data_IF_953288813462
#
_entry.id   IF_953288813462
#
_cell.length_a   1.000
_cell.length_b   1.000
_cell.length_c   1.000
_cell.angle_alpha   90.00
_cell.angle_beta   90.00
_cell.angle_gamma   90.00
#
_symmetry.space_group_name_H-M   'P 1'
#
loop_
_entity.id
_entity.type
_entity.pdbx_description
1 polymer ?
#
# COMPACT_ATOMS: atom_id res chain seq x y z
N UNK A 1 0.34 -26.41 -15.09
CA UNK A 1 1.02 -25.82 -15.66
C UNK A 1 2.30 -25.20 -14.89
N UNK A 2 3.96 -24.64 -15.41
CA UNK A 2 4.23 -23.81 -14.95
C UNK A 2 3.88 -22.70 -14.20
N UNK A 3 4.64 -21.98 -13.07
CA UNK A 3 4.25 -20.56 -12.27
C UNK A 3 4.05 -19.66 -13.15
N UNK A 4 5.06 -19.44 -13.78
CA UNK A 4 5.18 -18.79 -14.82
C UNK A 4 3.83 -18.57 -16.07
N UNK A 5 3.42 -19.62 -16.72
CA UNK A 5 2.50 -19.61 -17.82
C UNK A 5 0.99 -19.76 -16.67
N UNK A 6 1.10 -19.94 -14.99
CA UNK A 6 -0.05 -19.56 -14.71
C UNK A 6 -0.22 -18.50 -14.49
N UNK A 7 0.54 -16.98 -14.00
CA UNK A 7 0.29 -16.13 -13.87
C UNK A 7 -0.22 -15.35 -15.60
N UNK A 8 1.01 -15.76 -16.57
CA UNK A 8 0.54 -15.55 -18.17
C UNK A 8 -1.08 -15.63 -18.42
N UNK A 9 -1.59 -16.97 -17.95
CA UNK A 9 -2.80 -17.21 -18.02
C UNK A 9 -3.91 -16.80 -17.23
N UNK A 10 -3.65 -16.69 -15.76
CA UNK A 10 -4.29 -15.12 -15.50
C UNK A 10 -4.22 -13.51 -15.96
N UNK A 11 -3.64 -13.94 -16.49
CA UNK A 11 -3.30 -12.35 -16.88
C UNK A 11 -4.42 -12.18 -18.26
N UNK A 12 -4.17 -13.14 -19.18
CA UNK A 12 -5.26 -13.00 -20.37
C UNK A 12 -6.81 -13.42 -20.19
N UNK A 13 -6.93 -14.54 -19.18
CA UNK A 13 -8.07 -14.92 -18.66
C UNK A 13 -9.13 -13.70 -18.26
N UNK A 14 -7.82 -12.56 -17.17
CA UNK A 14 -8.36 -11.68 -16.61
C UNK A 14 -7.67 -10.42 -16.50
N UNK A 15 -7.58 -9.74 -17.08
CA UNK A 15 -6.68 -8.45 -17.71
C UNK A 15 -6.28 -8.11 -15.85
N UNK A 16 -5.53 -7.58 -15.16
CA UNK A 16 -5.81 -7.05 -14.29
C UNK A 16 -5.53 -5.50 -14.30
N UNK A 17 -6.32 -4.45 -13.20
CA UNK A 17 -6.44 -3.39 -13.11
C UNK A 17 -5.12 -2.62 -13.16
N UNK A 18 -4.02 -3.10 -13.22
CA UNK A 18 -2.70 -2.57 -13.21
C UNK A 18 -2.56 -2.60 -15.13
N UNK A 19 -2.48 -3.34 -15.78
CA UNK A 19 -2.67 -3.49 -16.78
C UNK A 19 -3.74 -2.67 -17.97
N UNK A 20 -5.02 -3.00 -17.47
CA UNK A 20 -6.49 -2.10 -18.72
C UNK A 20 -6.99 -1.31 -17.79
N UNK A 21 -6.01 -0.79 -16.79
CA UNK A 21 -7.15 0.54 -15.97
C UNK A 21 -8.52 -0.03 -15.64
N UNK A 22 -9.97 1.37 -15.75
CA UNK A 22 -10.96 0.75 -15.33
C UNK A 22 -11.69 -0.02 -15.92
N UNK A 23 -11.40 -0.45 -17.17
CA UNK A 23 -12.06 -1.64 -18.10
C UNK A 23 -12.13 -3.10 -17.09
N UNK A 24 -10.93 -3.50 -16.45
CA UNK A 24 -11.20 -4.11 -15.19
C UNK A 24 -11.91 -4.36 -14.21
N UNK A 25 -12.65 -3.36 -13.89
CA UNK A 25 -13.33 -2.88 -12.65
C UNK A 25 -14.54 -3.76 -13.08
N UNK A 26 -15.07 -4.54 -12.18
CA UNK A 26 -16.48 -5.49 -12.15
C UNK A 26 -17.50 -5.03 -11.29
N UNK A 27 -18.54 -3.74 -10.81
CA UNK A 27 -19.22 -3.53 -9.82
C UNK A 27 -19.72 -4.41 -9.46
N UNK A 28 -19.97 -5.03 -7.96
CA UNK A 28 -20.63 -5.53 -7.19
C UNK A 28 -19.78 -6.96 -6.80
N UNK A 29 -20.56 -7.76 -5.62
CA UNK A 29 -20.02 -9.02 -5.05
C UNK A 29 -20.20 -10.53 -5.71
N UNK A 30 -21.27 -9.95 -6.70
CA UNK A 30 -21.84 -11.31 -7.37
C UNK A 30 -20.91 -12.55 -7.39
N UNK A 31 -19.42 -11.62 -8.03
CA UNK A 31 -19.29 -12.95 -8.57
C UNK A 31 -17.68 -13.76 -6.92
N UNK A 32 -17.55 -12.70 -6.63
CA UNK A 32 -17.33 -12.80 -5.41
C UNK A 32 -17.87 -13.48 -4.16
N UNK A 33 -19.34 -13.56 -4.17
CA UNK A 33 -20.11 -14.25 -3.36
C UNK A 33 -19.88 -15.67 -3.85
N UNK A 34 -19.95 -16.33 -5.43
CA UNK A 34 -20.05 -17.61 -6.37
C UNK A 34 -18.94 -17.75 -5.69
N UNK A 35 -17.28 -16.88 -5.89
CA UNK A 35 -16.27 -17.60 -5.87
C UNK A 35 -16.30 -18.38 -4.34
N UNK A 36 -16.85 -17.25 -2.83
CA UNK A 36 -16.31 -17.97 -1.69
C UNK A 36 -17.32 -19.25 -1.35
N UNK A 37 -18.67 -19.26 -2.43
CA UNK A 37 -19.71 -20.33 -2.17
C UNK A 37 -18.86 -21.73 -2.78
N UNK A 38 -17.97 -21.44 -4.05
CA UNK A 38 -17.31 -22.54 -4.25
C UNK A 38 -15.99 -22.80 -3.59
N UNK A 39 -15.42 -22.00 -3.18
CA UNK A 39 -14.11 -21.97 -2.06
C UNK A 39 -14.46 -22.39 -0.48
N UNK A 40 -16.18 -22.84 -0.06
CA UNK A 40 -16.22 -23.58 0.97
C UNK A 40 -16.44 -22.49 1.96
N UNK A 41 -16.77 -20.97 1.42
CA UNK A 41 -16.52 -19.84 2.73
C UNK A 41 -15.41 -19.30 3.29
N UNK A 42 -14.09 -19.70 2.74
CA UNK A 42 -12.78 -19.67 3.48
C UNK A 42 -12.62 -18.11 4.40
N UNK A 43 -13.62 -16.97 4.18
CA UNK A 43 -13.30 -15.70 4.95
C UNK A 43 -14.39 -16.28 5.98
N UNK A 44 -14.49 -17.17 6.16
CA UNK A 44 -15.08 -17.34 7.98
C UNK A 44 -14.09 -18.33 8.70
N UNK A 45 -13.00 -18.04 8.22
CA UNK A 45 -12.10 -19.25 8.78
C UNK A 45 -10.82 -18.34 9.77
N UNK A 46 -10.87 -17.44 9.56
CA UNK A 46 -10.15 -16.40 10.56
C UNK A 46 -10.84 -14.63 10.53
N UNK A 47 -9.76 -14.27 11.76
CA UNK A 47 -10.57 -13.07 12.44
C UNK A 47 -9.30 -12.04 10.96
N UNK A 48 -10.27 -10.95 10.85
CA UNK A 48 -9.61 -10.01 10.08
C UNK A 48 -9.21 -8.60 10.20
N UNK A 49 -8.57 -7.97 10.08
CA UNK A 49 -8.06 -6.68 9.98
C UNK A 49 -8.45 -5.97 8.79
N UNK A 50 -9.07 -5.01 8.46
CA UNK A 50 -9.52 -4.66 6.96
C UNK A 50 -9.51 -2.84 6.92
N UNK A 51 -8.45 -2.71 5.88
CA UNK A 51 -8.00 -1.46 5.94
C UNK A 51 -8.20 -0.96 4.33
N UNK A 52 -9.39 0.17 4.25
CA UNK A 52 -9.38 1.17 3.64
C UNK A 52 -8.26 2.52 3.44
N UNK A 53 -8.57 3.22 2.53
CA UNK A 53 -7.61 4.57 2.24
C UNK A 53 -7.46 4.89 1.12
N UNK A 54 -7.57 6.38 0.49
CA UNK A 54 -6.84 6.58 -0.59
C UNK A 54 -5.21 6.60 -0.57
N UNK A 55 -4.57 6.82 0.39
CA UNK A 55 -3.13 6.47 0.30
C UNK A 55 -2.51 6.09 1.97
N UNK A 56 -1.51 5.24 1.80
CA UNK A 56 -0.61 4.74 3.19
C UNK A 56 -1.64 3.10 3.37
N UNK A 57 -2.65 2.48 2.54
CA UNK A 57 -3.07 1.36 3.49
C UNK A 57 -2.07 0.14 3.38
N UNK A 58 -1.30 0.31 2.31
CA UNK A 58 0.02 -0.76 1.87
C UNK A 58 1.00 -0.88 3.76
N UNK A 59 1.44 0.25 3.71
CA UNK A 59 2.24 0.49 4.95
C UNK A 59 1.59 0.63 6.08
N UNK A 60 0.35 0.98 6.15
CA UNK A 60 -0.39 0.28 7.71
C UNK A 60 -0.33 -0.86 7.39
N UNK A 61 -1.19 -1.32 6.27
CA UNK A 61 -0.91 -2.87 6.53
C UNK A 61 0.16 -3.78 6.87
N UNK A 62 0.93 -3.49 6.61
CA UNK A 62 2.58 -3.76 6.85
C UNK A 62 2.93 -3.46 8.38
N UNK A 63 2.84 -2.19 8.99
CA UNK A 63 2.98 -1.89 10.05
C UNK A 63 2.00 -2.88 11.29
N UNK A 64 0.46 -2.58 10.61
CA UNK A 64 0.04 -3.62 11.97
C UNK A 64 0.67 -5.34 11.36
N UNK A 65 0.78 -5.82 10.47
CA UNK A 65 0.76 -7.21 10.37
C UNK A 65 2.69 -7.62 11.42
N UNK A 66 3.48 -6.46 10.83
CA UNK A 66 5.07 -7.33 11.48
C UNK A 66 4.78 -6.83 13.11
N UNK A 67 4.02 -6.08 13.70
CA UNK A 67 3.63 -5.96 14.83
C UNK A 67 3.00 -6.96 15.69
N UNK A 68 1.65 -7.35 14.67
CA UNK A 68 1.13 -8.99 15.29
C UNK A 68 2.32 -10.24 15.28
N UNK A 69 2.76 -10.13 14.00
CA UNK A 69 3.83 -11.04 13.81
C UNK A 69 4.73 -11.07 15.07
N UNK A 70 5.28 -10.41 15.38
CA UNK A 70 6.39 -10.05 16.31
C UNK A 70 5.89 -10.00 17.83
N UNK A 71 4.43 -10.27 18.03
CA UNK A 71 3.58 -10.51 18.99
C UNK A 71 3.62 -12.09 19.36
N UNK A 72 3.84 -13.03 18.48
CA UNK A 72 4.17 -14.26 17.98
C UNK A 72 2.40 -14.94 17.33
N UNK A 73 1.76 -13.74 16.93
CA UNK A 73 0.72 -14.58 16.00
C UNK A 73 1.07 -15.05 14.82
N UNK A 74 0.28 -16.00 14.26
CA UNK A 74 -0.09 -16.22 12.97
C UNK A 74 -0.67 -15.34 11.85
N UNK A 75 -0.06 -14.66 11.05
CA UNK A 75 -0.31 -13.50 11.01
C UNK A 75 -0.92 -13.66 8.88
N UNK A 76 -1.38 -13.93 8.55
CA UNK A 76 -1.56 -13.06 6.75
C UNK A 76 -1.63 -12.14 6.91
N UNK A 77 -1.18 -12.05 5.61
CA UNK A 77 -1.09 -10.17 4.67
C UNK A 77 -1.53 -10.51 3.66
N UNK A 78 -2.81 -9.95 3.06
CA UNK A 78 -3.05 -9.53 1.60
C UNK A 78 -2.88 -7.89 1.33
N UNK A 79 -1.80 -7.63 0.11
CA UNK A 79 -2.15 -6.12 0.18
C UNK A 79 -1.68 -6.34 -1.75
N UNK A 80 -1.81 -5.13 -2.23
CA UNK A 80 -2.34 -4.88 -4.04
C UNK A 80 -1.43 -3.26 -4.04
N UNK A 81 -1.18 -3.20 -5.15
CA UNK A 81 -0.38 -4.31 -6.02
C UNK A 81 0.82 -4.29 -5.73
N UNK A 82 1.37 -5.27 -6.49
CA UNK A 82 2.56 -6.13 -5.87
C UNK A 82 3.36 -4.72 -7.05
N UNK A 83 4.72 -4.76 -6.50
CA UNK A 83 5.71 -4.74 -7.47
C UNK A 83 6.93 -5.17 -8.20
N UNK A 84 7.17 -6.22 -8.14
CA UNK A 84 7.98 -7.40 -8.50
C UNK A 84 7.54 -8.31 -8.94
N UNK A 85 7.09 -9.26 -7.81
CA UNK A 85 6.74 -10.38 -8.06
C UNK A 85 4.94 -10.90 -7.26
N UNK A 86 4.16 -11.18 -8.08
CA UNK A 86 3.27 -11.27 -7.84
C UNK A 86 2.70 -11.94 -6.46
N UNK A 87 3.13 -12.78 -5.86
CA UNK A 87 3.57 -13.24 -4.66
C UNK A 87 3.54 -12.31 -3.46
N UNK A 88 3.81 -11.29 -3.56
CA UNK A 88 4.03 -9.79 -2.69
C UNK A 88 2.69 -9.60 -2.21
N UNK A 89 1.20 -10.11 -2.57
CA UNK A 89 0.17 -9.31 -2.78
C UNK A 89 -0.43 -10.72 -1.26
N UNK A 90 0.32 -11.71 -0.98
CA UNK A 90 0.07 -12.99 -0.25
C UNK A 90 1.36 -13.07 0.67
N UNK A 91 0.93 -13.43 1.83
CA UNK A 91 2.11 -13.78 2.91
C UNK A 91 1.62 -14.31 3.96
N UNK A 92 2.81 -15.15 4.71
CA UNK A 92 2.03 -15.59 5.98
C UNK A 92 2.68 -15.57 7.17
N UNK A 93 2.84 -15.53 8.25
CA UNK A 93 3.59 -14.98 8.96
C UNK A 93 4.36 -16.64 9.45
N UNK A 94 5.71 -16.99 9.83
CA UNK A 94 6.01 -18.24 10.33
C UNK A 94 6.11 -18.21 11.53
N UNK A 95 6.51 -19.27 12.55
CA UNK A 95 6.16 -19.88 13.55
C UNK A 95 7.06 -19.27 14.77
N UNK A 96 8.21 -19.03 13.64
CA UNK A 96 9.34 -18.10 14.40
C UNK A 96 9.03 -16.33 14.11
N UNK A 97 8.90 -15.86 15.46
CA UNK A 97 8.78 -14.46 15.13
C UNK A 97 9.61 -13.70 14.97
N UNK A 98 11.02 -13.90 14.80
CA UNK A 98 12.05 -13.24 14.19
C UNK A 98 12.44 -13.63 12.45
N UNK A 99 11.36 -14.74 11.75
CA UNK A 99 11.97 -14.70 10.61
C UNK A 99 10.95 -13.78 9.87
N UNK A 100 11.00 -13.70 8.48
CA UNK A 100 10.19 -12.62 7.97
C UNK A 100 9.09 -13.79 7.96
N UNK A 101 7.75 -12.88 7.01
CA UNK A 101 6.71 -13.45 6.80
C UNK A 101 7.21 -14.08 5.16
N UNK A 102 6.82 -15.24 4.78
CA UNK A 102 6.94 -16.09 3.88
C UNK A 102 5.66 -15.69 3.13
N UNK A 103 6.23 -15.04 1.58
CA UNK A 103 5.15 -15.39 0.19
C UNK A 103 4.90 -16.40 0.21
N UNK A 104 3.06 -16.68 -0.36
CA UNK A 104 2.66 -17.82 -0.96
C UNK A 104 3.82 -18.71 -1.73
N UNK A 105 4.16 -19.49 -1.81
CA UNK A 105 4.82 -20.56 -2.42
C UNK A 105 3.97 -20.94 -4.17
N UNK A 106 4.91 -20.81 -4.58
CA UNK A 106 4.76 -20.93 -6.47
C UNK A 106 3.85 -21.96 -6.94
N UNK A 107 3.73 -23.29 -6.22
CA UNK A 107 3.01 -24.40 -6.43
C UNK A 107 1.81 -24.38 -5.54
N UNK A 108 1.43 -23.40 -4.58
CA UNK A 108 -0.03 -23.39 -4.16
C UNK A 108 -0.57 -22.05 -5.23
N UNK A 109 0.25 -21.63 -5.79
CA UNK A 109 -0.73 -20.64 -7.12
C UNK A 109 -0.97 -21.57 -8.10
N UNK A 110 0.40 -22.31 -8.47
CA UNK A 110 -0.34 -23.18 -9.37
C UNK A 110 -1.13 -23.91 -9.23
N UNK A 111 -1.58 -24.54 -8.28
CA UNK A 111 -2.39 -25.43 -7.62
C UNK A 111 -4.07 -24.67 -7.76
N UNK A 112 -3.99 -23.95 -6.99
CA UNK A 112 -5.21 -23.26 -7.17
C UNK A 112 -5.36 -22.82 -8.16
N UNK A 113 -5.26 -22.64 -9.38
CA UNK A 113 -5.39 -22.37 -10.46
C UNK A 113 -6.04 -23.51 -11.30
N UNK A 114 -5.01 -24.38 -11.67
CA UNK A 114 -5.44 -25.76 -11.54
C UNK A 114 -6.60 -26.94 -11.38
N UNK A 115 -7.02 -26.66 -10.10
CA UNK A 115 -8.06 -26.89 -9.14
C UNK A 115 -8.89 -26.58 -9.52
N UNK A 116 -9.46 -24.86 -10.06
CA UNK A 116 -10.46 -23.98 -10.09
C UNK A 116 -10.57 -23.55 -11.52
N UNK A 117 -9.53 -23.69 -12.43
CA UNK A 117 -9.92 -23.72 -13.50
C UNK A 117 -11.11 -23.50 -14.31
N UNK A 118 -12.00 -24.88 -14.80
CA UNK A 118 -13.26 -24.79 -14.87
C UNK A 118 -14.18 -23.88 -14.45
N UNK A 119 -14.18 -23.57 -13.42
CA UNK A 119 -15.30 -22.61 -12.29
C UNK A 119 -14.51 -21.09 -12.98
N UNK A 120 -13.25 -20.94 -13.46
CA UNK A 120 -12.42 -19.70 -13.49
C UNK A 120 -13.26 -19.18 -14.60
N UNK A 121 -13.38 -20.18 -15.91
CA UNK A 121 -13.38 -20.02 -17.49
C UNK A 121 -14.62 -20.02 -17.21
N UNK A 122 -15.22 -20.31 -16.27
CA UNK A 122 -16.79 -19.98 -16.64
C UNK A 122 -17.75 -18.92 -15.80
N UNK A 123 -17.31 -18.36 -14.63
CA UNK A 123 -17.51 -17.13 -13.83
C UNK A 123 -17.30 -15.98 -14.03
N UNK A 124 -15.68 -16.21 -15.00
CA UNK A 124 -14.72 -14.88 -15.04
C UNK A 124 -14.75 -13.59 -14.29
N UNK A 125 -14.47 -14.27 -12.90
CA UNK A 125 -14.03 -13.26 -11.99
C UNK A 125 -13.22 -12.36 -12.18
N UNK A 126 -12.65 -11.02 -11.69
CA UNK A 126 -11.82 -10.46 -12.27
C UNK A 126 -10.15 -10.81 -11.10
N UNK A 127 -9.18 -10.35 -12.30
CA UNK A 127 -7.96 -10.76 -11.58
C UNK A 127 -7.73 -10.35 -9.63
N UNK A 128 -8.08 -9.31 -9.19
CA UNK A 128 -8.48 -8.90 -8.13
C UNK A 128 -9.34 -10.12 -6.97
N UNK A 129 -10.45 -10.41 -7.92
CA UNK A 129 -11.48 -10.87 -6.98
C UNK A 129 -10.83 -12.40 -6.89
N UNK A 130 -10.03 -13.32 -8.14
CA UNK A 130 -9.62 -14.91 -7.85
C UNK A 130 -8.28 -14.06 -6.42
N UNK A 131 -7.13 -13.04 -6.99
CA UNK A 131 -6.28 -13.26 -6.47
C UNK A 131 -6.59 -12.65 -4.99
N UNK A 132 -7.92 -12.28 -4.57
CA UNK A 132 -8.44 -12.19 -3.27
C UNK A 132 -9.33 -13.51 -2.53
N UNK A 133 -9.67 -14.11 -3.39
CA UNK A 133 -9.91 -15.50 -3.13
C UNK A 133 -8.31 -16.77 -2.61
N UNK A 134 -7.90 -16.63 -3.69
CA UNK A 134 -6.92 -17.69 -3.45
C UNK A 134 -5.84 -17.29 -2.47
N UNK A 135 -6.27 -15.55 -1.56
CA UNK A 135 -5.40 -15.58 -0.25
C UNK A 135 -6.00 -15.85 0.76
N UNK A 136 -7.62 -15.41 0.69
CA UNK A 136 -8.19 -16.05 1.76
C UNK A 136 -8.44 -17.58 2.00
N UNK A 137 -8.12 -18.41 1.03
CA UNK A 137 -8.28 -19.95 0.42
C UNK A 137 -6.65 -20.29 1.61
N UNK A 138 -5.59 -19.64 1.47
CA UNK A 138 -4.27 -19.84 1.43
C UNK A 138 -4.19 -19.75 2.97
N UNK A 139 -5.09 -17.97 3.67
CA UNK A 139 -4.51 -18.03 4.99
C UNK A 139 -5.96 -18.87 6.12
N UNK A 140 -6.92 -19.75 5.33
CA UNK A 140 -7.86 -20.71 6.26
C UNK A 140 -6.94 -21.66 6.48
N UNK A 141 -6.41 -22.45 5.18
CA UNK A 141 -5.41 -23.38 4.88
C UNK A 141 -4.24 -23.11 5.99
N UNK A 142 -3.74 -22.24 6.00
CA UNK A 142 -2.58 -21.87 7.02
C UNK A 142 -2.91 -21.93 8.70
N UNK A 143 -4.07 -21.34 8.54
CA UNK A 143 -4.89 -21.78 9.79
C UNK A 143 -4.63 -20.09 10.94
N UNK A 144 -4.55 -19.25 9.85
CA UNK A 144 -3.98 -17.37 10.68
C UNK A 144 -4.79 -17.22 11.64
N UNK A 145 -4.01 -16.73 12.71
CA UNK A 145 -4.89 -16.07 13.53
C UNK A 145 -5.71 -15.11 13.05
N UNK A 146 -5.04 -14.27 12.75
CA UNK A 146 -5.47 -12.52 12.22
C UNK A 146 -4.98 -12.47 10.49
N UNK A 147 -5.58 -12.10 9.51
CA UNK A 147 -5.44 -11.81 7.97
C UNK A 147 -5.46 -10.19 8.36
N UNK A 148 -4.30 -9.23 8.21
CA UNK A 148 -4.51 -7.67 7.65
C UNK A 148 -4.39 -7.80 5.92
N UNK A 149 -6.30 -7.60 5.73
CA UNK A 149 -6.84 -7.32 4.51
C UNK A 149 -6.48 -6.37 4.41
N UNK A 150 -5.63 -5.76 3.25
CA UNK A 150 -5.75 -4.65 2.06
C UNK A 150 -7.03 -4.36 0.84
N UNK A 151 -7.90 -3.55 1.40
CA UNK A 151 -9.09 -3.40 -0.31
C UNK A 151 -8.19 -2.68 -1.39
N UNK A 152 -8.65 -3.35 -2.63
CA UNK A 152 -8.15 -2.77 -3.64
C UNK A 152 -8.45 -1.70 -3.98
N UNK A 153 -9.79 -1.16 -3.96
CA UNK A 153 -10.32 -0.10 -4.55
C UNK A 153 -11.66 0.43 -3.47
N UNK A 154 -12.10 1.56 -3.59
CA UNK A 154 -13.41 2.00 -2.63
C UNK A 154 -13.17 1.32 -1.44
N UNK A 155 -13.84 0.65 -1.38
CA UNK A 155 -14.28 -0.36 -0.10
C UNK A 155 -15.60 -0.98 -0.19
N UNK A 156 -16.87 0.05 -0.14
CA UNK A 156 -18.25 -0.56 -0.37
C UNK A 156 -17.91 -2.04 -1.37
N UNK A 157 -17.68 -2.07 -2.25
CA UNK A 157 -17.79 -2.84 -3.91
C UNK A 157 -17.11 -3.52 -3.72
N UNK A 158 -15.52 -3.40 -3.21
CA UNK A 158 -14.67 -4.08 -3.02
C UNK A 158 -15.16 -6.08 -2.79
N UNK A 159 -13.95 -6.35 -3.84
CA UNK A 159 -14.45 -7.82 -3.38
C UNK A 159 -13.86 -8.09 -2.08
N UNK A 160 -13.14 -7.55 -1.20
CA UNK A 160 -12.50 -7.75 -0.07
C UNK A 160 -13.48 -7.81 1.52
N UNK A 161 -14.88 -6.73 0.67
CA UNK A 161 -15.50 -6.27 1.97
C UNK A 161 -16.84 -7.90 1.90
N UNK A 162 -16.80 -8.52 1.47
CA UNK A 162 -17.21 -10.23 1.55
C UNK A 162 -17.01 -10.59 3.01
N UNK A 163 -16.32 -10.19 3.80
CA UNK A 163 -16.00 -10.88 5.28
C UNK A 163 -17.10 -9.98 5.85
N UNK A 164 -17.62 -11.35 6.54
CA UNK A 164 -18.49 -11.03 7.28
C UNK A 164 -18.20 -9.82 8.49
N UNK A 165 -19.43 -9.32 9.99
CA UNK A 165 -18.93 -8.96 11.07
C UNK A 165 -18.30 -10.07 11.84
N UNK A 166 -17.20 -9.85 13.10
CA UNK A 166 -16.74 -10.64 13.54
C UNK A 166 -17.38 -11.02 14.49
N UNK A 167 -17.74 -12.55 14.83
CA UNK A 167 -19.02 -13.44 14.94
C UNK A 167 -18.07 -13.90 16.76
N UNK A 168 -19.09 -14.27 17.84
CA UNK A 168 -18.82 -14.24 18.90
C UNK A 168 -19.27 -16.21 19.09
N UNK A 169 -18.35 -16.61 18.41
CA UNK A 169 -18.60 -18.44 18.34
C UNK A 169 -17.39 -18.91 19.52
N UNK A 170 -17.59 -20.20 19.39
CA UNK A 170 -16.34 -20.55 19.90
C UNK A 170 -14.63 -20.54 19.11
N UNK A 171 -15.26 -20.45 17.65
CA UNK A 171 -13.87 -19.91 16.49
C UNK A 171 -14.41 -18.66 15.91
N UNK A 172 -14.18 -17.69 16.81
CA UNK A 172 -14.25 -16.26 16.22
C UNK A 172 -13.64 -15.95 14.60
N UNK A 173 -14.61 -15.84 13.89
CA UNK A 173 -14.04 -15.49 12.38
C UNK A 173 -14.54 -14.11 11.56
N UNK A 174 -14.24 -13.13 10.81
CA UNK A 174 -14.81 -12.40 10.32
C UNK A 174 -13.73 -10.50 10.80
N UNK A 175 -14.76 -9.71 10.50
CA UNK A 175 -13.98 -8.51 10.54
C UNK A 175 -13.71 -8.18 11.81
N UNK A 176 -13.10 -8.03 12.69
CA UNK A 176 -12.17 -7.75 14.28
C UNK A 176 -12.24 -6.14 14.42
N UNK A 177 -11.50 -5.61 13.22
CA UNK A 177 -11.60 -4.18 13.15
C UNK A 177 -11.66 -3.79 11.96
N UNK A 178 -12.26 -2.78 11.37
CA UNK A 178 -12.06 -1.72 10.45
C UNK A 178 -11.32 -0.64 9.95
N UNK A 179 -10.00 -0.62 9.22
CA UNK A 179 -8.89 0.96 9.83
C UNK A 179 -9.49 1.74 7.90
N UNK A 180 -9.49 2.96 8.36
CA UNK A 180 -9.10 3.76 6.99
C UNK A 180 -8.11 4.62 7.16
N UNK A 181 -7.34 4.92 6.18
CA UNK A 181 -5.89 5.53 6.73
C UNK A 181 -6.37 7.02 6.53
N UNK A 182 -6.74 7.57 4.72
CA UNK A 182 -7.17 8.66 4.63
C UNK A 182 -8.14 9.02 3.58
N UNK A 183 -8.70 10.28 3.33
CA UNK A 183 -9.31 10.77 2.20
C UNK A 183 -8.36 11.53 1.33
N UNK A 184 -8.92 11.13 -0.05
CA UNK A 184 -7.48 12.13 -1.05
C UNK A 184 -8.42 12.09 -2.05
N UNK A 185 -8.10 12.73 -3.51
CA UNK A 185 -8.44 12.30 -4.41
C UNK A 185 -7.80 11.25 -4.97
N UNK A 186 -8.59 10.40 -5.39
CA UNK A 186 -8.20 9.38 -6.48
C UNK A 186 -8.84 8.50 -6.86
N UNK A 187 -8.94 7.86 -8.14
CA UNK A 187 -10.15 7.03 -8.56
C UNK A 187 -11.28 7.44 -8.47
N UNK A 188 -11.50 9.02 -9.29
CA UNK A 188 -12.74 9.88 -9.11
C UNK A 188 -13.87 9.38 -9.94
N UNK A 189 -13.54 8.71 -11.00
CA UNK A 189 -14.50 8.23 -11.79
C UNK A 189 -15.28 6.93 -11.06
N UNK A 190 -14.89 6.49 -10.43
CA UNK A 190 -15.93 5.38 -9.67
C UNK A 190 -16.12 5.69 -8.46
N UNK A 191 -15.65 5.93 -7.64
CA UNK A 191 -15.77 6.71 -5.84
C UNK A 191 -16.21 8.30 -6.35
N UNK A 192 -16.58 9.04 -7.38
CA UNK A 192 -17.24 10.19 -7.17
C UNK A 192 -16.06 11.72 -7.20
N UNK A 193 -16.63 12.58 -7.51
CA UNK A 193 -15.71 13.61 -7.65
C UNK A 193 -15.72 14.65 -6.42
N UNK A 194 -15.99 14.16 -4.87
CA UNK A 194 -16.10 14.63 -3.64
C UNK A 194 -15.17 13.93 -2.53
N UNK A 195 -14.63 14.89 -1.70
CA UNK A 195 -13.92 13.71 -0.68
C UNK A 195 -14.79 13.21 0.39
N UNK A 196 -16.50 13.88 0.41
CA UNK A 196 -17.85 13.14 1.21
C UNK A 196 -18.02 12.04 0.38
N UNK A 197 -18.06 11.85 -1.04
CA UNK A 197 -18.32 10.51 -1.83
C UNK A 197 -17.18 9.69 -1.72
N UNK A 198 -16.10 10.00 -1.77
CA UNK A 198 -14.84 8.78 -1.62
C UNK A 198 -14.87 8.66 -0.50
N UNK A 199 -15.05 9.25 0.79
CA UNK A 199 -15.45 8.97 2.05
C UNK A 199 -16.46 7.76 2.07
N UNK A 200 -17.65 7.97 1.14
CA UNK A 200 -18.75 7.14 1.57
C UNK A 200 -18.69 5.92 1.31
N UNK A 201 -17.70 5.50 -0.09
CA UNK A 201 -17.46 4.18 -0.39
C UNK A 201 -16.09 3.48 0.51
N UNK A 202 -15.55 4.35 1.02
CA UNK A 202 -14.45 3.47 1.52
C UNK A 202 -15.38 3.08 3.23
N UNK A 203 -16.11 3.76 3.77
CA UNK A 203 -16.88 3.78 4.83
C UNK A 203 -17.52 2.56 4.57
N UNK A 204 -18.07 2.41 3.44
CA UNK A 204 -18.93 0.86 3.22
C UNK A 204 -18.06 -0.28 3.87
N UNK A 205 -17.08 -0.47 4.13
CA UNK A 205 -16.05 -1.45 5.07
C UNK A 205 -16.24 -1.50 6.19
N UNK A 206 -17.11 -0.45 6.99
CA UNK A 206 -17.28 -0.65 8.20
C UNK A 206 -18.43 -1.51 8.98
N UNK A 207 -18.49 -2.44 9.81
CA UNK A 207 -19.34 -3.45 10.17
C UNK A 207 -20.10 -3.70 10.81
N UNK A 208 -21.18 -4.11 11.01
CA UNK A 208 -22.39 -3.59 12.49
C UNK A 208 -21.37 -4.51 13.36
N UNK A 209 -21.21 -3.54 14.87
CA UNK A 209 -21.12 -3.89 15.63
C UNK A 209 -19.58 -3.72 15.66
N UNK A 210 -18.58 -3.74 14.65
CA UNK A 210 -17.13 -3.97 14.48
C UNK A 210 -16.39 -2.40 14.89
N UNK A 211 -15.28 -2.07 15.56
CA UNK A 211 -14.87 -0.93 15.85
C UNK A 211 -13.97 -0.38 14.64
N UNK A 212 -14.02 0.74 14.56
CA UNK A 212 -13.32 1.30 13.29
C UNK A 212 -12.30 2.61 13.66
N UNK A 213 -11.34 2.49 13.35
CA UNK A 213 -9.97 3.43 13.36
C UNK A 213 -9.93 4.24 11.74
N UNK A 214 -10.17 5.93 12.35
CA UNK A 214 -9.85 6.91 11.16
C UNK A 214 -8.75 7.20 10.95
N UNK A 215 -8.16 7.55 10.51
CA UNK A 215 -6.43 7.63 10.50
C UNK A 215 -6.50 9.21 10.50
N UNK A 216 -7.40 10.35 10.21
CA UNK A 216 -7.43 11.82 9.57
C UNK A 216 -9.04 11.96 9.98
N UNK A 217 -9.16 13.33 10.68
CA UNK A 217 -10.43 14.05 10.81
C UNK A 217 -10.12 15.00 9.92
N UNK A 218 -10.83 15.28 8.95
CA UNK A 218 -10.93 16.24 7.98
C UNK A 218 -12.85 16.74 7.98
N UNK A 219 -12.97 17.99 8.34
CA UNK A 219 -14.09 18.74 8.38
C UNK A 219 -15.05 18.24 7.79
N UNK A 220 -14.62 17.90 5.86
CA UNK A 220 -15.70 17.54 4.85
C UNK A 220 -15.89 16.22 5.10
N UNK A 221 -15.38 15.38 5.43
CA UNK A 221 -15.49 14.09 5.78
C UNK A 221 -15.71 13.07 7.24
N UNK A 222 -15.56 14.45 8.13
CA UNK A 222 -16.31 13.60 9.13
C UNK A 222 -16.98 13.16 9.34
N UNK A 223 -18.63 13.73 9.00
CA UNK A 223 -19.69 13.95 9.27
C UNK A 223 -20.09 12.25 8.60
N UNK A 224 -19.73 12.22 7.25
CA UNK A 224 -19.58 10.42 6.94
C UNK A 224 -18.96 9.47 7.87
N UNK A 225 -18.02 9.25 8.10
CA UNK A 225 -18.24 8.26 9.24
C UNK A 225 -18.58 8.33 10.36
N UNK A 226 -19.00 9.62 11.32
CA UNK A 226 -20.15 9.83 12.55
C UNK A 226 -20.82 9.29 11.23
N UNK A 227 -21.97 9.16 11.04
CA UNK A 227 -23.42 8.80 9.83
C UNK A 227 -22.81 7.25 10.07
N UNK A 228 -21.58 6.69 8.87
CA UNK A 228 -21.37 5.15 9.06
C UNK A 228 -21.08 4.60 10.29
N UNK A 229 -20.86 5.00 11.22
CA UNK A 229 -20.25 4.43 12.70
C UNK A 229 -22.18 4.44 13.27
N UNK A 230 -22.74 5.29 13.47
CA UNK A 230 -23.85 5.36 14.34
C UNK A 230 -25.37 3.90 13.20
N UNK A 231 -25.19 4.40 11.96
CA UNK A 231 -25.89 3.55 11.66
C UNK A 231 -24.93 1.58 11.65
N UNK A 232 -24.20 1.49 11.58
CA UNK A 232 -23.56 0.03 12.22
C UNK A 232 -23.52 0.12 13.74
N UNK A 233 -24.05 0.79 14.68
CA UNK A 233 -24.46 0.30 15.57
C UNK A 233 -22.45 0.46 17.09
N UNK A 234 -21.48 1.61 15.95
CA UNK A 234 -20.47 1.65 16.76
C UNK A 234 -20.92 3.01 17.38
N UNK A 235 -20.72 3.22 18.33
CA UNK A 235 -21.10 4.83 19.38
C UNK A 235 -19.62 4.88 20.67
N UNK A 236 -19.47 6.31 20.47
CA UNK A 236 -18.53 6.71 21.12
C UNK A 236 -17.04 6.53 20.65
N UNK A 237 -16.61 8.13 21.18
CA UNK A 237 -15.08 8.25 21.23
C UNK A 237 -14.25 7.79 22.28
N UNK A 238 -12.99 6.78 22.17
CA UNK A 238 -12.50 6.27 23.53
C UNK A 238 -11.88 4.93 23.66
N UNK A 239 -10.63 5.03 24.24
CA UNK A 239 -10.30 3.25 24.50
C UNK A 239 -10.42 2.91 26.19
N UNK A 240 -11.68 3.28 26.59
CA UNK A 240 -11.98 2.80 28.08
C UNK A 240 -13.55 2.36 28.01
N UNK A 241 -14.17 2.11 27.03
CA UNK A 241 -15.58 1.62 27.23
C UNK A 241 -15.82 0.21 26.86
N UNK A 242 -16.56 -0.44 27.50
CA UNK A 242 -16.98 -2.20 26.52
C UNK A 242 -17.92 -2.15 25.55
N UNK A 243 -17.97 -0.32 25.07
CA UNK A 243 -19.04 -0.70 23.70
C UNK A 243 -18.18 -0.29 22.21
N UNK A 244 -18.52 -0.78 21.69
CA UNK A 244 -18.11 -0.68 19.84
C UNK A 244 -17.68 0.88 19.49
N UNK A 245 -16.98 1.14 19.75
CA UNK A 245 -16.55 2.26 19.60
C UNK A 245 -15.43 2.72 17.99
N UNK A 246 -15.32 4.17 17.56
CA UNK A 246 -14.54 4.58 16.84
C UNK A 246 -13.53 5.78 17.03
N UNK A 247 -12.55 5.27 16.29
CA UNK A 247 -11.40 7.31 17.11
C UNK A 247 -11.00 7.28 15.41
N UNK A 248 -10.59 9.00 15.96
CA UNK A 248 -9.66 9.23 14.57
C UNK A 248 -8.36 9.82 14.98
N UNK A 249 -7.47 8.77 14.64
CA UNK A 249 -6.24 8.05 15.04
C UNK A 249 -5.16 9.69 15.62
N UNK A 250 -5.35 10.84 14.52
CA UNK A 250 -5.20 12.04 14.44
C UNK A 250 -5.19 12.99 15.70
N UNK A 251 -6.33 12.41 16.66
CA UNK A 251 -7.29 13.23 17.69
C UNK A 251 -6.79 12.46 19.16
N UNK A 252 -6.36 11.38 18.83
CA UNK A 252 -6.38 10.28 19.82
C UNK A 252 -5.37 10.61 21.22
N UNK A 253 -6.45 11.08 22.12
CA UNK A 253 -5.88 11.77 23.50
C UNK A 253 -4.75 10.51 24.48
N UNK A 254 -4.63 9.85 23.94
CA UNK A 254 -4.13 8.47 24.60
C UNK A 254 -2.44 8.88 24.29
N UNK A 255 -2.42 9.13 22.74
CA UNK A 255 -0.85 9.57 22.19
C UNK A 255 -0.44 10.67 22.93
N UNK A 256 -1.33 11.93 22.73
CA UNK A 256 -0.96 13.01 23.10
C UNK A 256 -0.41 13.19 25.00
N UNK A 257 -1.28 12.37 25.57
CA UNK A 257 -0.85 12.17 26.90
C UNK A 257 0.12 10.97 27.29
N UNK A 258 0.66 10.17 26.91
CA UNK A 258 1.46 9.09 26.93
C UNK A 258 2.75 9.37 26.52
N UNK A 259 3.10 11.09 25.85
CA UNK A 259 4.25 11.42 25.43
C UNK A 259 5.11 10.46 24.32
N UNK A 260 4.55 9.16 23.88
CA UNK A 260 5.08 8.41 22.96
C UNK A 260 5.82 8.89 21.91
N UNK A 261 6.71 10.28 22.49
CA UNK A 261 7.91 10.86 22.16
C UNK A 261 8.93 9.87 21.30
N UNK A 262 8.60 8.97 21.49
CA UNK A 262 8.98 7.44 20.84
C UNK A 262 8.46 7.33 19.95
N UNK A 263 8.05 7.74 18.36
CA UNK A 263 7.85 6.73 17.31
C UNK A 263 9.32 6.29 17.46
N UNK A 264 9.05 4.95 17.23
CA UNK A 264 9.91 3.47 17.43
C UNK A 264 10.50 4.16 15.83
N UNK A 265 11.49 4.34 15.97
CA UNK A 265 13.11 4.01 14.84
C UNK A 265 12.09 3.10 13.92
N UNK A 266 11.11 3.66 12.77
CA UNK A 266 11.02 2.90 11.84
C UNK A 266 11.68 2.89 10.51
N UNK A 267 11.35 1.65 9.96
CA UNK A 267 12.45 1.28 8.36
C UNK A 267 11.41 2.17 7.20
N UNK A 268 10.58 2.82 7.76
CA UNK A 268 9.60 3.99 6.90
C UNK A 268 9.72 5.30 6.72
N UNK A 269 10.64 6.06 6.41
CA UNK A 269 11.33 7.07 6.36
C UNK A 269 10.70 7.78 5.93
N UNK A 270 10.28 7.88 5.33
CA UNK A 270 8.92 8.98 4.53
C UNK A 270 7.99 9.83 5.56
N UNK A 271 8.61 10.98 5.79
CA UNK A 271 7.48 11.59 6.21
C UNK A 271 6.20 11.50 6.61
N UNK A 272 5.24 11.16 5.55
CA UNK A 272 3.67 10.70 5.70
C UNK A 272 3.90 9.42 6.51
N UNK A 273 5.15 8.41 6.81
CA UNK A 273 5.57 7.39 7.92
C UNK A 273 4.40 8.06 8.58
N UNK A 274 4.39 9.09 9.32
CA UNK A 274 4.65 9.26 10.84
C UNK A 274 2.72 8.96 10.81
N UNK A 275 2.13 9.53 9.91
CA UNK A 275 0.43 8.81 9.85
C UNK A 275 0.12 7.83 9.77
N UNK A 276 0.64 7.30 9.14
CA UNK A 276 0.43 6.09 9.05
C UNK A 276 0.71 4.79 10.09
N UNK A 277 1.64 5.44 10.85
CA UNK A 277 2.57 4.72 11.60
C UNK A 277 1.31 4.92 12.81
N UNK A 278 0.79 6.02 13.39
CA UNK A 278 -0.08 6.54 14.29
C UNK A 278 -2.06 5.79 14.33
N UNK A 279 -1.90 5.59 12.49
CA UNK A 279 -2.80 5.00 12.74
C UNK A 279 -2.52 3.73 12.92
N UNK A 280 -1.75 2.86 12.36
CA UNK A 280 -1.65 1.58 12.85
C UNK A 280 -1.10 1.31 14.35
N UNK A 281 -0.70 2.34 15.11
CA UNK A 281 -0.57 1.96 16.71
C UNK A 281 -2.00 2.02 17.22
N UNK A 282 -2.93 2.90 17.19
CA UNK A 282 -4.33 3.22 17.17
C UNK A 282 -5.06 1.59 17.01
N UNK A 283 -4.83 1.28 16.04
CA UNK A 283 -5.58 0.26 15.26
C UNK A 283 -4.82 -1.15 15.75
N UNK A 284 -3.87 -1.30 16.54
CA UNK A 284 -3.20 -2.41 16.99
C UNK A 284 -3.56 -2.28 18.58
N UNK A 285 -3.98 -1.01 19.54
CA UNK A 285 -4.67 -0.88 21.03
C UNK A 285 -5.76 -1.04 20.21
N UNK A 286 -6.67 -0.61 19.66
CA UNK A 286 -8.50 -1.23 19.43
C UNK A 286 -8.65 -2.15 19.43
N UNK A 287 -7.86 -3.31 18.67
CA UNK A 287 -7.47 -5.14 18.80
C UNK A 287 -7.05 -5.76 20.05
N UNK A 288 -6.27 -4.88 20.71
CA UNK A 288 -4.98 -5.97 21.35
C UNK A 288 -5.86 -6.56 22.88
N UNK A 289 -6.50 -5.61 23.22
CA UNK A 289 -7.84 -5.97 24.41
C UNK A 289 -8.64 -7.26 23.55
N UNK A 290 -8.74 -7.14 22.72
CA UNK A 290 -9.93 -8.47 21.72
C UNK A 290 -8.95 -9.51 21.51
N UNK A 291 -7.75 -9.63 21.52
CA UNK A 291 -7.19 -10.52 20.78
C UNK A 291 -6.44 -11.44 22.39
N UNK A 292 -6.58 -11.05 23.21
CA UNK A 292 -6.77 -11.18 24.92
C UNK A 292 -5.29 -10.66 25.07
N UNK A 293 -5.28 -10.43 26.48
CA UNK A 293 -3.98 -10.35 27.10
C UNK A 293 -3.07 -10.49 27.03
N UNK A 294 -1.86 -9.97 26.23
CA UNK A 294 -0.90 -9.91 25.47
C UNK A 294 0.53 -9.59 26.43
N UNK A 295 1.09 -10.13 26.84
CA UNK A 295 2.55 -9.44 28.05
C UNK A 295 3.06 -8.99 26.71
N UNK A 296 3.62 -7.45 26.89
CA UNK A 296 4.70 -7.24 25.68
C UNK A 296 3.86 -6.27 24.15
N UNK A 297 2.55 -5.58 24.07
CA UNK A 297 2.18 -4.89 23.40
C UNK A 297 3.61 -3.97 22.95
N UNK A 298 3.98 -2.90 23.98
CA UNK A 298 4.90 -1.84 23.96
C UNK A 298 6.38 -2.86 22.50
N UNK A 299 6.77 -3.64 23.22
CA UNK A 299 7.76 -4.55 22.63
C UNK A 299 7.21 -5.05 21.12
N UNK A 300 6.09 -5.68 21.07
CA UNK A 300 5.50 -5.91 19.67
C UNK A 300 5.60 -5.06 18.80
N UNK A 301 4.93 -3.84 19.17
CA UNK A 301 4.92 -2.64 17.77
C UNK A 301 6.05 -2.05 18.13
N UNK A 302 6.45 -1.83 18.89
CA UNK A 302 8.08 -1.52 18.99
C UNK A 302 9.18 -2.19 17.35
N UNK A 303 8.99 -3.45 17.96
CA UNK A 303 9.59 -4.91 16.61
C UNK A 303 9.26 -4.37 15.66
N UNK A 304 8.03 -4.70 15.72
CA UNK A 304 7.24 -4.55 14.04
C UNK A 304 7.38 -3.13 13.20
N UNK A 305 7.85 -2.07 14.02
CA UNK A 305 8.08 -0.52 13.38
C UNK A 305 9.02 -0.67 12.89
N UNK A 306 9.61 -0.99 13.93
CA UNK A 306 11.66 -1.04 13.70
C UNK A 306 12.23 -1.77 12.70
N UNK A 307 11.35 -2.90 12.62
CA UNK A 307 11.74 -3.73 11.33
C UNK A 307 10.70 -4.11 10.24
N UNK A 308 9.70 -3.40 9.99
CA UNK A 308 8.47 -3.63 9.36
C UNK A 308 9.26 -4.14 7.65
N UNK A 309 9.77 -3.33 6.88
CA UNK A 309 10.49 -4.07 6.14
C UNK A 309 10.83 -5.38 5.76
N UNK A 310 11.96 -5.58 6.96
CA UNK A 310 12.93 -6.73 6.86
C UNK A 310 11.02 -8.07 7.48
N UNK A 311 10.49 -8.00 8.38
CA UNK A 311 9.54 -8.46 8.65
C UNK A 311 8.90 -9.13 7.68
N UNK A 312 7.86 -8.24 6.68
CA UNK A 312 7.28 -8.02 5.86
C UNK A 312 7.42 -8.11 4.37
N UNK A 313 8.44 -7.40 4.36
CA UNK A 313 9.35 -7.18 2.79
C UNK A 313 8.25 -6.39 1.84
N UNK A 314 7.94 -4.98 2.51
CA UNK A 314 7.50 -3.90 2.17
C UNK A 314 9.08 -3.75 1.25
N UNK A 315 8.76 -3.22 0.09
CA UNK A 315 9.37 -2.11 -0.89
C UNK A 315 8.96 -0.96 -1.10
N UNK A 316 9.60 -0.06 -1.83
CA UNK A 316 8.81 1.01 -2.70
C UNK A 316 8.54 2.41 -2.05
N UNK A 317 8.40 2.14 -0.64
CA UNK A 317 8.36 3.26 0.28
C UNK A 317 9.05 4.42 1.09
N UNK A 318 9.45 5.65 0.56
CA UNK A 318 10.79 5.98 0.61
C UNK A 318 11.76 5.22 0.90
N UNK A 319 12.22 4.22 0.04
CA UNK A 319 13.20 3.48 0.19
C UNK A 319 14.67 3.96 -0.36
N UNK A 320 15.81 3.74 0.96
CA UNK A 320 17.05 4.15 0.48
C UNK A 320 17.62 2.95 -0.02
N UNK A 321 17.93 3.46 -1.64
CA UNK A 321 18.43 1.83 -2.22
C UNK A 321 20.61 2.18 -2.00
N UNK A 322 20.95 3.31 -2.03
CA UNK A 322 21.88 3.27 -1.37
C UNK A 322 22.58 4.24 -0.63
N UNK A 323 23.27 4.62 0.50
CA UNK A 323 23.54 5.56 0.91
C UNK A 323 24.65 6.94 0.17
N UNK A 324 25.20 6.65 -0.37
CA UNK A 324 26.72 6.84 -1.22
C UNK A 324 26.91 6.56 -2.89
N UNK A 325 26.13 7.45 -3.93
CA UNK A 325 25.56 8.20 -3.68
C UNK A 325 23.82 8.25 -3.15
N UNK A 326 23.38 9.05 -2.66
CA UNK A 326 21.82 8.71 -1.91
C UNK A 326 20.81 8.83 -3.14
N UNK A 327 20.16 7.49 -3.26
CA UNK A 327 19.32 6.78 -4.43
C UNK A 327 18.48 6.39 -3.57
N UNK A 328 16.93 7.12 -3.64
CA UNK A 328 15.89 6.97 -2.86
C UNK A 328 14.91 6.82 -4.07
N UNK A 329 13.84 5.45 -4.01
CA UNK A 329 12.73 5.42 -4.66
C UNK A 329 11.45 5.31 -3.51
N UNK A 330 10.10 5.68 -4.26
CA UNK A 330 9.21 6.35 -3.84
C UNK A 330 7.78 5.96 -4.82
N UNK A 331 6.96 4.99 -4.13
CA UNK A 331 5.81 4.86 -5.07
C UNK A 331 4.28 6.14 -5.04
N UNK A 332 5.06 7.01 -4.53
CA UNK A 332 3.83 7.92 -4.61
C UNK A 332 3.33 8.46 -6.60
N UNK A 333 1.86 8.21 -6.50
CA UNK A 333 1.55 8.62 -7.86
C UNK A 333 0.50 9.02 -7.91
N UNK A 334 0.07 10.31 -7.36
CA UNK A 334 -0.83 10.91 -7.09
C UNK A 334 -0.78 12.14 -6.42
N UNK A 335 -1.09 13.96 -6.57
CA UNK A 335 -0.88 14.67 -6.29
C UNK A 335 -0.49 14.53 -4.60
N UNK A 336 -1.43 13.86 -4.27
CA UNK A 336 -1.75 13.86 -2.69
C UNK A 336 -0.64 13.02 -1.98
N UNK A 337 -0.11 11.94 -2.41
CA UNK A 337 0.73 11.37 -2.14
C UNK A 337 2.74 11.98 -2.88
N UNK A 338 2.47 12.65 -4.06
CA UNK A 338 3.53 13.04 -4.42
C UNK A 338 3.71 14.72 -3.50
N UNK A 339 2.76 15.11 -3.19
CA UNK A 339 3.13 16.72 -2.15
C UNK A 339 4.58 16.16 -1.51
N UNK A 340 3.85 15.02 -0.17
CA UNK A 340 4.78 14.68 0.29
C UNK A 340 6.46 14.47 0.22
N UNK A 341 6.25 13.56 -0.88
CA UNK A 341 7.64 13.40 -1.65
C UNK A 341 8.45 14.55 -1.83
N UNK A 342 7.77 14.92 -3.05
CA UNK A 342 8.35 16.21 -2.89
C UNK A 342 9.21 17.37 -1.44
N UNK A 343 8.25 17.46 -1.06
CA UNK A 343 8.92 18.54 0.26
C UNK A 343 9.99 17.70 0.73
N UNK A 344 9.74 16.15 0.90
CA UNK A 344 11.15 15.96 1.95
C UNK A 344 12.22 15.75 1.05
N UNK A 345 12.15 15.45 -0.43
CA UNK A 345 12.86 15.89 -1.28
C UNK A 345 14.02 17.09 -0.98
N UNK A 346 12.95 18.49 -1.20
CA UNK A 346 13.61 19.57 -1.49
C UNK A 346 14.06 20.21 -0.12
N UNK A 347 13.93 19.34 0.99
CA UNK A 347 14.32 19.61 2.46
C UNK A 347 15.57 19.03 2.26
N UNK A 348 15.89 17.69 2.06
CA UNK A 348 17.19 16.78 1.54
C UNK A 348 18.14 17.63 0.66
N UNK A 349 17.48 18.02 0.04
CA UNK A 349 18.14 18.55 -1.50
C UNK A 349 19.03 20.12 -1.04
N UNK A 350 18.38 20.87 -0.04
CA UNK A 350 18.53 22.32 0.45
C UNK A 350 19.68 21.97 1.90
N UNK A 351 19.41 20.91 2.97
CA UNK A 351 20.34 20.16 3.74
C UNK A 351 21.77 20.20 3.34
N UNK A 352 21.71 19.44 1.83
CA UNK A 352 22.64 19.18 1.48
C UNK A 352 23.61 20.39 0.32
N UNK A 353 22.69 21.20 0.15
CA UNK A 353 23.37 22.51 -0.35
C UNK A 353 23.85 23.16 0.70
N UNK A 354 23.81 23.13 1.64
CA UNK A 354 24.21 23.67 2.39
C UNK A 354 25.49 23.39 3.15
N UNK A 355 25.70 22.28 2.69
CA UNK A 355 26.77 21.56 3.03
C UNK A 355 27.99 21.91 1.81
N UNK A 356 28.03 21.64 1.13
CA UNK A 356 28.09 21.43 -0.39
C UNK A 356 27.68 22.11 -1.56
N UNK A 357 28.19 23.10 -2.12
CA UNK A 357 27.57 24.08 -3.02
C UNK A 357 26.91 23.38 -4.58
N UNK A 358 27.42 22.06 -4.50
CA UNK A 358 27.90 21.58 -5.72
C UNK A 358 27.19 20.28 -5.85
N UNK A 359 25.57 20.13 -4.96
CA UNK A 359 24.81 19.01 -4.95
C UNK A 359 23.84 19.04 -6.32
N UNK A 360 23.51 18.49 -7.08
CA UNK A 360 21.88 18.00 -7.70
C UNK A 360 21.00 17.51 -7.23
N UNK A 361 19.97 17.76 -7.65
CA UNK A 361 18.67 16.71 -7.60
C UNK A 361 18.33 16.27 -9.09
N UNK A 362 18.66 15.13 -9.36
CA UNK A 362 17.98 14.38 -10.35
C UNK A 362 16.94 13.34 -9.82
N UNK A 363 16.18 13.43 -10.99
CA UNK A 363 14.70 12.63 -10.84
C UNK A 363 14.65 11.63 -12.15
N UNK A 364 14.64 10.71 -11.70
CA UNK A 364 13.89 9.74 -12.70
C UNK A 364 12.62 9.32 -12.97
N UNK A 365 11.24 10.12 -13.90
CA UNK A 365 10.36 9.93 -13.25
C UNK A 365 9.46 9.27 -14.47
N UNK A 366 8.33 8.94 -14.28
CA UNK A 366 7.35 8.50 -14.95
C UNK A 366 6.34 8.35 -14.68
N UNK A 367 5.03 8.38 -15.38
CA UNK A 367 3.85 8.02 -14.82
C UNK A 367 2.88 7.38 -15.25
N UNK A 368 1.18 7.18 -15.33
CA UNK A 368 0.43 6.33 -16.06
C UNK A 368 -0.33 7.34 -16.29
N UNK A 369 -1.32 6.90 -17.76
CA UNK A 369 -2.19 8.23 -18.23
C UNK A 369 -3.49 8.13 -17.73
N UNK A 370 -3.78 7.35 -16.00
CA UNK A 370 -5.22 7.85 -15.58
C UNK A 370 -4.81 8.38 -14.17
N UNK A 371 -3.50 9.48 -14.30
CA UNK A 371 -3.43 10.29 -13.55
C UNK A 371 -3.58 12.04 -13.66
N UNK A 372 -3.86 12.64 -12.80
CA UNK A 372 -3.52 14.19 -13.04
C UNK A 372 -2.33 14.63 -13.29
N UNK A 373 -1.52 14.05 -14.59
CA UNK A 373 -0.07 14.46 -14.59
C UNK A 373 -0.06 16.12 -14.67
N UNK A 374 -1.20 16.71 -15.15
CA UNK A 374 -0.62 18.41 -15.37
C UNK A 374 -0.06 18.85 -13.80
N UNK A 375 -0.98 18.41 -13.21
CA UNK A 375 -0.95 18.97 -11.55
C UNK A 375 0.12 18.15 -10.99
N UNK A 376 0.48 17.38 -11.06
CA UNK A 376 1.49 16.31 -10.77
C UNK A 376 3.22 17.51 -11.38
N UNK A 377 3.17 17.52 -12.28
CA UNK A 377 4.42 18.09 -12.98
C UNK A 377 4.81 19.33 -12.47
N UNK A 378 3.58 20.30 -12.10
CA UNK A 378 3.28 21.78 -11.50
C UNK A 378 4.11 21.71 -10.36
N UNK A 379 3.84 20.42 -9.42
CA UNK A 379 4.47 20.40 -7.73
C UNK A 379 6.11 19.84 -7.94
N UNK A 380 6.75 19.60 -8.78
CA UNK A 380 8.03 18.79 -8.76
C UNK A 380 8.85 20.62 -9.00
N UNK A 381 9.85 19.72 -8.24
CA UNK A 381 11.25 21.03 -7.79
C UNK A 381 11.81 21.17 -9.20
N UNK A 382 11.33 22.36 -9.54
CA UNK A 382 12.18 23.41 -10.51
C UNK A 382 13.84 23.05 -10.68
N UNK A 383 14.46 23.29 -9.79
CA UNK A 383 15.91 23.28 -9.58
C UNK A 383 16.39 21.64 -9.49
N UNK A 384 15.94 20.90 -10.20
CA UNK A 384 16.53 19.43 -10.60
C UNK A 384 16.71 19.39 -11.91
N UNK A 385 17.37 18.03 -12.03
CA UNK A 385 17.56 17.11 -13.20
C UNK A 385 16.17 16.01 -13.84
N UNK A 386 15.84 15.98 -14.67
CA UNK A 386 14.74 15.10 -14.98
C UNK A 386 15.23 13.92 -16.52
N UNK A 387 14.99 12.80 -15.81
CA UNK A 387 15.17 11.57 -16.85
C UNK A 387 13.98 11.27 -16.80
N UNK A 388 13.35 11.55 -17.62
CA UNK A 388 12.06 11.01 -18.18
C UNK A 388 11.86 9.78 -18.72
N UNK A 389 11.13 9.05 -18.21
CA UNK A 389 11.03 7.71 -18.62
C UNK A 389 9.48 7.21 -18.78
N UNK A 390 9.35 5.85 -19.45
CA UNK A 390 7.94 5.29 -19.96
C UNK A 390 8.23 3.88 -19.39
N UNK A 391 7.55 3.25 -18.02
CA UNK A 391 7.59 1.53 -17.97
C UNK A 391 7.16 0.81 -18.86
N UNK A 392 7.02 -0.31 -19.49
CA UNK A 392 6.47 -1.17 -19.70
C UNK A 392 5.44 -1.73 -19.43
N UNK A 393 4.48 -0.96 -19.77
CA UNK A 393 3.09 -0.91 -19.90
C UNK A 393 2.10 -0.64 -20.62
N UNK A 394 1.39 -0.82 -21.00
CA UNK A 394 0.05 0.05 -22.02
C UNK A 394 -0.51 1.55 -21.08
N UNK A 395 -0.37 1.29 -19.77
CA UNK A 395 -0.89 2.78 -19.38
C UNK A 395 -0.16 3.52 -18.78
N UNK A 396 1.38 3.34 -19.20
CA UNK A 396 2.51 4.06 -19.06
C UNK A 396 2.08 5.52 -20.26
N UNK A 397 2.28 7.03 -19.36
CA UNK A 397 2.26 7.77 -20.29
C UNK A 397 3.81 7.91 -21.45
N UNK A 398 3.19 7.94 -22.42
CA UNK A 398 4.19 7.51 -23.76
C UNK A 398 5.38 9.01 -23.65
N UNK A 399 6.66 8.38 -23.37
CA UNK A 399 7.28 9.65 -22.37
C UNK A 399 7.83 11.07 -23.53
N UNK A 400 7.42 10.44 -24.71
CA UNK A 400 7.52 12.26 -25.88
C UNK A 400 6.13 12.72 -25.59
N UNK A 401 5.27 12.33 -24.75
CA UNK A 401 4.08 13.56 -24.42
C UNK A 401 4.04 13.81 -23.32
N UNK A 402 5.25 13.10 -22.06
CA UNK A 402 5.42 13.49 -20.72
C UNK A 402 6.53 14.62 -21.18
N UNK A 403 7.19 14.46 -22.15
CA UNK A 403 8.46 15.49 -22.50
C UNK A 403 7.39 16.99 -22.89
N UNK A 404 6.86 16.56 -24.02
CA UNK A 404 5.66 17.78 -24.17
C UNK A 404 5.43 18.59 -23.19
N UNK A 405 4.58 17.77 -22.07
CA UNK A 405 3.64 18.29 -21.10
C UNK A 405 4.96 19.27 -19.66
N UNK A 406 6.00 18.49 -19.57
CA UNK A 406 7.25 19.28 -18.65
C UNK A 406 7.77 20.18 -19.33
N UNK A 407 7.69 20.25 -21.01
CA UNK A 407 7.98 21.57 -21.19
C UNK A 407 7.41 22.96 -21.31
N UNK A 408 5.69 22.47 -21.69
CA UNK A 408 4.88 23.45 -21.41
C UNK A 408 4.65 23.96 -20.14
N UNK A 409 4.78 23.10 -18.93
CA UNK A 409 4.67 23.58 -17.40
C UNK A 409 5.87 24.14 -16.87
N UNK A 410 6.93 23.65 -17.24
CA UNK A 410 8.12 24.00 -16.64
C UNK A 410 9.39 24.76 -17.74
N UNK A 411 9.42 25.11 -18.48
CA UNK A 411 10.12 26.01 -19.66
C UNK A 411 11.35 26.19 -18.94
N UNK A 412 12.47 25.72 -19.25
CA UNK A 412 13.79 25.58 -18.87
C UNK A 412 14.45 24.96 -17.76
N UNK A 413 13.68 23.82 -17.10
CA UNK A 413 14.37 22.86 -16.62
C UNK A 413 14.96 21.96 -17.39
N UNK A 414 15.99 21.17 -17.21
CA UNK A 414 17.28 20.40 -17.62
C UNK A 414 16.38 18.84 -17.95
N UNK A 415 15.86 18.43 -18.72
CA UNK A 415 15.23 16.86 -19.52
C UNK A 415 15.84 16.81 -20.16
N UNK A 416 15.59 15.10 -19.88
CA UNK A 416 16.40 13.88 -20.98
C UNK A 416 15.22 12.99 -20.72
N UNK A 417 15.55 11.91 -21.92
CA UNK A 417 14.19 11.58 -22.02
C UNK A 417 15.20 10.06 -22.50
N UNK A 418 14.39 8.75 -21.78
CA UNK A 418 14.71 7.46 -22.08
C UNK A 418 13.56 6.21 -22.09
N UNK A 419 13.53 5.50 -23.01
CA UNK A 419 12.24 4.90 -23.91
C UNK A 419 12.33 3.91 -22.62
N UNK A 420 13.20 3.78 -21.37
CA UNK A 420 12.60 2.90 -20.51
C UNK A 420 13.58 3.25 -19.18
N UNK A 421 12.81 2.27 -18.06
CA UNK A 421 13.32 3.10 -16.84
C UNK A 421 14.90 2.97 -16.61
N UNK A 422 15.51 1.48 -16.86
CA UNK A 422 16.54 1.40 -16.94
C UNK A 422 17.79 1.93 -17.30
N UNK A 423 17.22 2.61 -18.57
CA UNK A 423 18.13 3.46 -19.21
C UNK A 423 18.27 5.13 -18.60
N UNK A 424 17.12 5.25 -18.33
CA UNK A 424 17.55 6.55 -17.60
C UNK A 424 18.02 6.30 -16.22
N UNK A 425 17.78 5.80 -15.21
CA UNK A 425 18.62 4.97 -13.98
C UNK A 425 20.20 4.96 -14.38
N UNK A 426 20.72 4.39 -15.14
CA UNK A 426 22.16 4.61 -15.91
C UNK A 426 22.73 5.82 -16.15
N UNK A 427 21.87 6.29 -16.97
CA UNK A 427 22.10 7.97 -17.23
C UNK A 427 22.27 8.62 -16.45
N UNK A 428 21.25 8.57 -15.43
CA UNK A 428 21.34 9.37 -14.04
C UNK A 428 22.76 9.22 -13.41
N UNK A 429 23.26 8.02 -12.95
CA UNK A 429 23.74 7.41 -12.20
C UNK A 429 25.38 7.50 -13.04
N UNK A 430 25.77 7.69 -14.53
CA UNK A 430 26.74 8.18 -14.99
C UNK A 430 27.07 9.68 -14.85
N UNK A 431 26.11 10.40 -14.85
CA UNK A 431 26.20 12.17 -14.88
C UNK A 431 27.07 12.06 -13.16
N UNK A 432 26.10 11.44 -12.73
CA UNK A 432 26.57 11.39 -11.44
C UNK A 432 28.10 10.83 -10.63
N UNK A 433 28.90 9.91 -11.81
CA UNK A 433 29.95 9.17 -11.67
C UNK A 433 30.88 10.50 -12.19
N UNK A 434 30.06 10.99 -13.44
CA UNK A 434 31.13 12.04 -14.23
C UNK A 434 31.59 13.16 -13.72
N UNK A 435 30.44 13.94 -12.40
CA UNK A 435 30.86 14.84 -11.86
C UNK A 435 31.66 14.73 -10.83
N UNK A 436 32.16 13.27 -10.30
CA UNK A 436 32.51 13.35 -8.72
C UNK A 436 31.69 13.55 -8.04
N UNK A 437 30.09 13.64 -8.28
CA UNK A 437 29.23 14.82 -7.22
C UNK A 437 28.69 13.20 -6.42
N UNK A 438 29.30 12.88 -5.06
CA UNK A 438 28.98 11.84 -3.95
C UNK A 438 27.84 13.08 -2.95
N UNK A 439 27.64 14.06 -3.21
CA UNK A 439 26.54 14.53 -2.45
C UNK A 439 25.18 14.90 -3.30
N UNK A 440 25.42 14.51 -4.78
CA UNK A 440 23.87 14.04 -5.15
C UNK A 440 23.19 13.33 -5.01
N UNK A 441 21.82 14.03 -5.15
CA UNK A 441 20.46 13.02 -4.79
C UNK A 441 20.24 12.03 -6.21
N UNK A 442 19.54 10.93 -6.17
CA UNK A 442 18.74 10.52 -7.04
C UNK A 442 17.63 10.00 -6.57
N UNK A 443 16.34 10.53 -7.27
CA UNK A 443 14.96 10.24 -6.96
C UNK A 443 14.63 9.10 -8.10
N UNK A 444 13.74 7.89 -7.89
CA UNK A 444 12.64 7.31 -8.73
C UNK A 444 11.52 7.10 -8.05
N UNK A 445 10.71 7.79 -8.90
CA UNK A 445 9.59 7.51 -8.76
C UNK A 445 8.36 7.79 -9.85
N UNK A 446 6.99 8.39 -9.75
CA UNK A 446 5.98 8.70 -10.38
C UNK A 446 5.37 8.00 -10.82
N UNK A 447 5.56 6.36 -10.46
CA UNK A 447 4.38 5.33 -10.39
C UNK A 447 4.90 4.20 -9.63
N UNK A 448 4.10 3.46 -9.67
CA UNK A 448 4.29 1.70 -9.25
C UNK A 448 4.98 0.63 -10.19
N UNK A 449 5.02 1.17 -11.15
CA UNK A 449 5.69 0.92 -12.62
C UNK A 449 6.81 0.86 -12.36
N UNK A 450 7.29 2.33 -12.55
CA UNK A 450 8.66 3.03 -12.84
C UNK A 450 9.77 2.47 -11.50
N UNK A 451 9.14 2.19 -10.26
CA UNK A 451 9.75 1.56 -9.19
C UNK A 451 10.07 -0.05 -9.14
N UNK A 452 8.42 -0.59 -9.63
CA UNK A 452 8.70 -1.65 -9.84
C UNK A 452 10.05 -2.51 -10.76
N UNK A 453 9.66 -1.75 -11.85
CA UNK A 453 11.03 -2.00 -13.25
C UNK A 453 12.66 -1.84 -12.48
N UNK A 454 12.70 -0.33 -12.04
CA UNK A 454 14.05 0.01 -11.02
C UNK A 454 14.29 -1.16 -10.20
N UNK A 455 13.46 -1.43 -9.39
CA UNK A 455 14.07 -2.56 -8.11
C UNK A 455 14.38 -4.02 -8.81
N UNK A 456 13.56 -4.21 -10.22
CA UNK A 456 14.45 -5.42 -11.19
C UNK A 456 15.91 -5.47 -11.42
N UNK A 457 16.06 -4.12 -11.86
CA UNK A 457 17.32 -3.78 -12.06
C UNK A 457 18.64 -2.75 -11.60
N UNK A 458 17.95 -2.87 -10.10
CA UNK A 458 18.92 -2.17 -9.07
C UNK A 458 20.10 -2.52 -9.20
N UNK A 459 20.27 -3.90 -8.72
CA UNK A 459 21.88 -4.56 -8.56
C UNK A 459 22.32 -4.26 -10.26
N UNK A 460 22.07 -4.69 -11.44
CA UNK A 460 22.29 -4.37 -12.68
C UNK A 460 22.77 -2.94 -12.93
N UNK A 461 22.40 -1.64 -12.39
CA UNK A 461 22.66 -0.75 -12.29
C UNK A 461 23.87 -0.22 -11.56
N UNK A 462 24.23 -1.60 -10.96
CA UNK A 462 25.68 -1.22 -9.96
C UNK A 462 25.06 -0.48 -8.52
N UNK A 463 23.45 -0.35 -8.32
CA UNK A 463 23.38 0.09 -7.12
C UNK A 463 23.12 -1.00 -5.85
N UNK A 464 24.46 -0.96 -5.22
CA UNK A 464 24.69 -1.72 -4.02
C UNK A 464 23.60 -1.37 -2.49
N UNK A 465 22.95 -2.24 -2.57
CA UNK A 465 21.72 -2.07 -1.12
C UNK A 465 22.31 -0.88 0.03
N UNK A 466 21.64 -0.41 1.02
CA UNK A 466 22.20 0.66 1.67
C UNK A 466 22.42 -0.75 3.05
#
# INVERSE_FOLDING_TARGET
>A
MTYQQTIDYLYVLQPPFHLVGGAAYKPGLQNTEMLMEHLHHPERRFMAIHIAGTNGKGSTSHLIAASLHAAGLRVGLYTSPHLVDFRERIRVSTHDKNQPMQMIEESRVVRFVEENKTFLETVKPSFFETTMALAFQYFAEQQVDVAVVEVGLGGRLDSTNIMPPLTRTPQPHGVLLSVITNIGYDHTEFLGHTLPAIAREKAGIMKPNVPCVIGERKEETERVFIEAAQRNGIWGEGLESDHCQFWFADQCEYLRRTRLKVAPKCQLEGEYQAMNMQTAFVALRAVWNRLGEWQGFSQAVKTGFEQVCTLTGLRGRWEVLSSQPLVICDTGHNSHGLRHVVHQLEQIHTERLSKSNDTTLRIVFGMVNDKDVDVVIDMMPHDAVYYLTQAQTHRAIPVQLLQKKWNEAMPGTSVHVYDNVEAAIRAALNDMKEGNKSADILFIGGSNYVVGEALKCIDACGIKGA
#
